data_IF_722757861926
#
_entry.id   IF_722757861926
#
_cell.length_a   1.000
_cell.length_b   1.000
_cell.length_c   1.000
_cell.angle_alpha   90.00
_cell.angle_beta   90.00
_cell.angle_gamma   90.00
#
_symmetry.space_group_name_H-M   'P 1'
#
loop_
_entity.id
_entity.type
_entity.pdbx_description
1 polymer ?
#
# COMPACT_ATOMS: atom_id res chain seq x y z
N UNK A 1 -38.78 -7.84 -36.73
CA UNK A 1 -37.46 -7.66 -36.25
C UNK A 1 -37.54 -7.54 -34.37
N UNK A 2 -36.86 -8.90 -33.98
CA UNK A 2 -36.60 -9.14 -32.83
C UNK A 2 -35.67 -7.77 -32.13
N UNK A 3 -35.23 -7.16 -31.56
CA UNK A 3 -34.25 -6.32 -30.69
C UNK A 3 -34.03 -7.14 -29.54
N UNK A 4 -32.41 -7.99 -29.69
CA UNK A 4 -31.79 -8.78 -28.63
C UNK A 4 -31.57 -7.60 -27.64
N UNK A 5 -31.89 -7.25 -26.83
CA UNK A 5 -31.23 -6.52 -25.55
C UNK A 5 -30.07 -6.70 -25.00
N UNK A 6 -29.00 -6.55 -25.20
CA UNK A 6 -27.52 -7.05 -24.69
C UNK A 6 -27.38 -6.63 -22.58
N UNK A 7 -28.11 -7.24 -22.24
CA UNK A 7 -27.92 -6.60 -21.04
C UNK A 7 -28.07 -7.49 -19.92
N UNK A 8 -27.50 -8.80 -20.20
CA UNK A 8 -27.09 -10.14 -19.25
C UNK A 8 -26.10 -10.78 -19.15
N UNK A 9 -25.09 -10.33 -19.15
CA UNK A 9 -23.70 -11.04 -18.33
C UNK A 9 -22.63 -10.76 -17.63
N UNK A 10 -22.84 -10.21 -16.63
CA UNK A 10 -22.73 -9.84 -15.14
C UNK A 10 -22.45 -11.23 -14.66
N UNK A 11 -21.12 -12.28 -14.77
CA UNK A 11 -20.99 -13.68 -14.17
C UNK A 11 -20.70 -13.06 -12.92
N UNK A 12 -21.93 -13.37 -11.62
CA UNK A 12 -21.78 -13.55 -10.15
C UNK A 12 -20.47 -14.48 -10.20
N UNK A 13 -19.65 -13.80 -9.23
CA UNK A 13 -18.17 -14.36 -9.03
C UNK A 13 -18.96 -15.46 -8.06
N UNK A 14 -18.11 -16.97 -8.05
CA UNK A 14 -18.24 -17.67 -6.95
C UNK A 14 -17.68 -17.46 -5.94
N UNK A 15 -19.01 -17.65 -4.70
CA UNK A 15 -18.03 -17.83 -4.04
C UNK A 15 -16.72 -17.90 -3.36
N UNK A 16 -16.03 -17.55 -2.64
CA UNK A 16 -14.59 -17.13 -2.11
C UNK A 16 -14.35 -18.65 -1.69
N UNK A 17 -13.28 -20.09 -1.65
CA UNK A 17 -12.98 -20.66 -1.35
C UNK A 17 -12.55 -20.51 0.37
N UNK A 18 -13.45 -21.32 1.02
CA UNK A 18 -13.06 -20.93 2.43
C UNK A 18 -11.79 -21.39 3.45
N UNK A 19 -11.11 -20.32 3.58
CA UNK A 19 -9.65 -20.47 3.85
C UNK A 19 -9.03 -19.51 3.51
N UNK A 20 -9.02 -19.00 1.94
CA UNK A 20 -7.81 -17.87 1.39
C UNK A 20 -8.00 -16.52 2.08
N UNK A 21 -6.87 -16.19 2.27
CA UNK A 21 -6.71 -14.90 3.00
C UNK A 21 -6.73 -13.66 2.24
N UNK A 22 -6.21 -13.87 0.85
CA UNK A 22 -5.94 -12.68 0.26
C UNK A 22 -6.67 -13.28 -1.21
N UNK A 23 -7.60 -12.87 -1.41
CA UNK A 23 -8.66 -13.37 -2.94
C UNK A 23 -7.91 -12.53 -4.13
N UNK A 24 -7.72 -13.22 -5.33
CA UNK A 24 -6.92 -12.51 -6.62
C UNK A 24 -7.99 -12.81 -7.65
N UNK A 25 -8.48 -11.56 -8.10
CA UNK A 25 -9.41 -11.55 -9.31
C UNK A 25 -8.66 -10.65 -10.49
N UNK A 26 -8.77 -11.52 -11.41
CA UNK A 26 -8.32 -10.59 -12.84
C UNK A 26 -9.95 -9.99 -13.84
N UNK A 27 -9.72 -8.59 -13.64
CA UNK A 27 -10.88 -7.97 -14.92
C UNK A 27 -10.24 -7.45 -16.00
N UNK A 28 -9.61 -8.07 -17.18
CA UNK A 28 -8.75 -7.87 -17.79
C UNK A 28 -6.92 -7.38 -17.77
N UNK A 29 -7.08 -6.45 -17.65
CA UNK A 29 -5.46 -5.99 -17.18
C UNK A 29 -4.99 -5.84 -15.78
N UNK A 30 -5.85 -5.90 -15.17
CA UNK A 30 -6.11 -5.30 -13.72
C UNK A 30 -6.54 -6.40 -12.96
N UNK A 31 -5.84 -6.87 -12.24
CA UNK A 31 -5.67 -8.10 -10.79
C UNK A 31 -6.11 -7.28 -9.50
N UNK A 32 -6.92 -7.79 -9.14
CA UNK A 32 -7.64 -7.05 -7.56
C UNK A 32 -6.85 -8.23 -6.53
N UNK A 33 -6.35 -7.44 -5.45
CA UNK A 33 -6.11 -8.50 -4.40
C UNK A 33 -6.87 -8.02 -3.29
N UNK A 34 -7.85 -8.67 -3.21
CA UNK A 34 -8.64 -8.39 -1.90
C UNK A 34 -8.53 -9.15 -0.53
N UNK A 35 -7.68 -8.48 0.48
CA UNK A 35 -7.58 -9.10 2.01
C UNK A 35 -9.04 -9.71 2.43
N UNK A 36 -8.87 -10.76 3.04
CA UNK A 36 -10.01 -11.66 3.40
C UNK A 36 -10.45 -12.52 4.74
N UNK A 37 -9.93 -11.42 5.42
CA UNK A 37 -10.24 -11.99 7.09
C UNK A 37 -11.53 -11.04 7.51
N UNK A 38 -12.49 -10.95 6.67
CA UNK A 38 -13.86 -9.57 7.26
C UNK A 38 -14.25 -9.46 8.93
N UNK A 39 -13.88 -11.19 8.95
CA UNK A 39 -14.47 -11.48 10.79
C UNK A 39 -13.71 -10.96 11.74
N UNK A 40 -11.99 -10.57 10.72
CA UNK A 40 -11.01 -9.78 12.20
C UNK A 40 -10.60 -8.85 11.49
N UNK A 41 -11.74 -7.68 10.74
CA UNK A 41 -11.31 -6.35 10.18
C UNK A 41 -10.25 -6.27 9.18
N UNK A 42 -10.06 -7.79 8.68
CA UNK A 42 -8.71 -7.66 7.41
C UNK A 42 -7.50 -7.45 8.69
N UNK A 43 -7.23 -8.07 9.93
CA UNK A 43 -6.48 -7.83 10.67
C UNK A 43 -5.33 -8.78 9.55
N UNK A 44 -3.93 -8.60 9.94
CA UNK A 44 -2.74 -9.54 9.18
C UNK A 44 -2.21 -10.33 10.22
N UNK A 45 -2.22 -11.47 9.98
CA UNK A 45 -1.40 -12.31 10.48
C UNK A 45 -0.14 -12.80 9.52
N UNK A 46 1.04 -13.90 10.27
CA UNK A 46 2.04 -13.79 9.79
C UNK A 46 1.49 -15.06 8.62
N UNK A 47 0.52 -15.71 8.63
CA UNK A 47 0.54 -16.36 7.26
C UNK A 47 -0.62 -15.00 6.45
N UNK A 48 -1.32 -14.11 6.89
CA UNK A 48 -1.21 -13.12 5.56
C UNK A 48 -0.53 -11.91 4.93
N UNK A 49 0.27 -11.86 6.07
CA UNK A 49 1.69 -11.06 5.43
C UNK A 49 2.57 -12.44 4.20
N UNK A 50 3.16 -13.67 4.75
CA UNK A 50 3.18 -14.52 3.06
C UNK A 50 1.96 -14.25 2.43
N UNK A 51 0.83 -14.76 2.40
CA UNK A 51 -0.17 -14.49 1.53
C UNK A 51 0.13 -13.19 0.92
N UNK A 52 -0.17 -11.91 1.18
CA UNK A 52 -0.25 -10.98 0.44
C UNK A 52 0.98 -10.61 -0.32
N UNK A 53 2.01 -11.24 0.17
CA UNK A 53 3.66 -11.23 -0.62
C UNK A 53 3.47 -12.10 -1.39
N UNK A 54 2.63 -13.04 -1.20
CA UNK A 54 3.01 -14.31 -2.88
C UNK A 54 1.98 -13.50 -3.88
N UNK A 55 0.72 -12.90 -3.71
CA UNK A 55 -0.08 -12.48 -4.56
C UNK A 55 0.89 -11.14 -4.73
N UNK A 56 1.21 -10.74 -4.19
CA UNK A 56 1.92 -9.27 -4.93
C UNK A 56 2.95 -9.57 -5.86
N UNK A 57 4.03 -10.98 -5.50
CA UNK A 57 5.30 -10.79 -6.45
C UNK A 57 4.42 -12.22 -7.68
N UNK A 58 3.43 -12.70 -7.64
CA UNK A 58 2.68 -13.50 -8.59
C UNK A 58 2.18 -12.21 -9.34
N UNK A 59 1.62 -11.32 -9.04
CA UNK A 59 0.81 -10.44 -9.61
C UNK A 59 1.95 -9.58 -10.32
N UNK A 60 3.47 -9.01 -9.71
CA UNK A 60 4.46 -8.48 -10.16
C UNK A 60 4.69 -9.09 -11.88
N UNK A 61 5.39 -10.45 -11.58
CA UNK A 61 5.88 -11.50 -12.83
C UNK A 61 4.65 -11.83 -13.70
N UNK A 62 3.70 -11.46 -13.66
CA UNK A 62 2.33 -12.06 -14.58
C UNK A 62 2.14 -11.41 -15.68
N UNK A 63 2.81 -11.46 -16.93
CA UNK A 63 2.55 -10.16 -17.99
C UNK A 63 1.32 -9.94 -18.22
N UNK A 64 0.13 -11.31 -17.99
CA UNK A 64 -1.06 -10.63 -18.38
C UNK A 64 -1.72 -9.37 -17.50
N UNK A 65 -0.75 -9.20 -16.45
CA UNK A 65 -1.78 -8.12 -15.18
C UNK A 65 -0.40 -6.48 -15.77
N UNK A 66 -1.23 -5.71 -15.94
CA UNK A 66 -0.74 -4.31 -15.82
C UNK A 66 -0.69 -3.85 -14.96
N UNK A 67 -1.77 -3.42 -14.22
CA UNK A 67 -2.11 -3.36 -12.81
C UNK A 67 -2.74 -3.94 -11.67
N UNK A 68 -2.02 -3.50 -10.59
CA UNK A 68 -2.84 -4.46 -9.42
C UNK A 68 -3.88 -3.73 -8.31
N UNK A 69 -4.88 -3.78 -8.56
CA UNK A 69 -5.56 -3.24 -7.11
C UNK A 69 -5.66 -4.17 -5.78
N UNK A 70 -5.44 -3.24 -4.51
CA UNK A 70 -5.45 -4.14 -3.32
C UNK A 70 -6.94 -3.01 -2.76
N UNK A 71 -7.56 -4.06 -2.01
CA UNK A 71 -8.95 -3.81 -1.14
C UNK A 71 -9.04 -4.67 -0.13
N UNK A 72 -10.20 -4.47 0.74
CA UNK A 72 -10.67 -5.64 1.86
C UNK A 72 -11.69 -5.81 1.40
N UNK A 73 -11.92 -7.12 2.11
CA UNK A 73 -13.22 -7.56 1.91
C UNK A 73 -14.11 -7.52 3.49
N UNK A 74 -15.46 -6.95 3.46
CA UNK A 74 -16.36 -6.84 4.58
C UNK A 74 -16.51 -5.11 4.91
N UNK A 75 -16.24 -4.65 5.73
CA UNK A 75 -16.40 -3.47 6.79
C UNK A 75 -15.01 -2.61 6.42
N UNK A 76 -14.06 -3.41 6.40
CA UNK A 76 -12.73 -2.66 6.85
C UNK A 76 -12.03 -2.61 5.45
N UNK A 77 -10.71 -2.09 5.31
CA UNK A 77 -9.41 -1.98 4.85
C UNK A 77 -8.98 -3.11 5.40
N UNK A 78 -7.87 -2.87 6.61
CA UNK A 78 -7.06 -3.66 7.10
C UNK A 78 -6.96 -3.01 8.61
N UNK A 79 -7.57 -3.61 9.69
CA UNK A 79 -7.14 -3.31 10.94
C UNK A 79 -5.40 -3.12 11.69
N UNK A 80 -4.76 -4.27 10.56
CA UNK A 80 -3.10 -3.99 11.28
C UNK A 80 -2.85 -5.22 11.29
N UNK A 81 -1.63 -5.11 12.05
CA UNK A 81 -1.26 -6.06 12.56
C UNK A 81 -2.27 -6.92 13.74
N UNK A 82 -2.32 -8.31 13.40
CA UNK A 82 -3.24 -9.10 14.51
C UNK A 82 -2.21 -9.51 16.09
N UNK A 83 -2.82 -8.53 16.78
CA UNK A 83 -2.32 -8.65 17.82
C UNK A 83 -2.97 -9.97 18.87
N UNK A 84 -3.60 -10.62 18.59
CA UNK A 84 -3.98 -11.69 19.30
C UNK A 84 -3.03 -12.86 19.19
N UNK A 85 -2.26 -12.67 18.17
CA UNK A 85 -1.51 -13.93 17.57
C UNK A 85 0.19 -13.66 17.88
N UNK A 86 0.19 -12.33 18.68
CA UNK A 86 1.33 -12.06 19.52
C UNK A 86 2.58 -12.95 20.49
N UNK A 87 1.58 -13.14 21.12
CA UNK A 87 1.99 -14.54 22.20
C UNK A 87 2.00 -15.78 21.57
N UNK A 88 3.15 -16.43 21.58
CA UNK A 88 3.69 -17.48 21.28
C UNK A 88 3.75 -17.64 19.89
N UNK A 89 4.02 -16.35 19.23
CA UNK A 89 4.36 -16.46 17.68
C UNK A 89 6.24 -16.34 17.62
N UNK A 90 6.97 -17.16 17.07
CA UNK A 90 8.31 -17.14 16.44
C UNK A 90 8.22 -15.62 16.42
N UNK A 91 8.94 -14.58 17.02
CA UNK A 91 9.05 -13.04 16.91
C UNK A 91 9.51 -12.99 15.64
N UNK A 92 10.99 -13.69 15.55
CA UNK A 92 11.65 -13.51 14.62
C UNK A 92 11.11 -13.81 13.16
N UNK A 93 10.64 -15.25 12.89
CA UNK A 93 9.60 -15.74 11.56
C UNK A 93 8.55 -14.18 11.50
N UNK A 94 7.82 -14.13 12.53
CA UNK A 94 7.01 -12.49 12.15
C UNK A 94 7.60 -11.11 11.82
N UNK A 95 8.77 -11.20 12.45
CA UNK A 95 9.54 -10.10 11.79
C UNK A 95 10.00 -9.98 10.56
N UNK A 96 10.26 -11.17 10.13
CA UNK A 96 11.00 -11.90 8.72
C UNK A 96 9.83 -11.68 7.45
N UNK A 97 8.66 -12.00 7.45
CA UNK A 97 7.32 -12.31 7.54
C UNK A 97 6.59 -10.88 6.84
N UNK A 98 6.87 -9.90 7.88
CA UNK A 98 7.07 -8.52 7.68
C UNK A 98 7.57 -7.72 6.55
N UNK A 99 9.23 -7.60 7.31
CA UNK A 99 9.80 -7.16 6.26
C UNK A 99 9.78 -8.04 5.01
N UNK A 100 9.77 -9.01 4.56
CA UNK A 100 9.37 -9.62 3.20
C UNK A 100 8.31 -8.94 2.35
N UNK A 101 6.86 -9.16 2.94
CA UNK A 101 5.95 -7.71 2.56
C UNK A 101 5.83 -6.66 2.24
N UNK A 102 6.86 -5.82 3.11
CA UNK A 102 7.16 -4.33 2.82
C UNK A 102 7.95 -4.37 1.54
N UNK A 103 8.71 -5.04 1.72
CA UNK A 103 10.06 -5.37 0.46
C UNK A 103 9.60 -5.61 -0.80
N UNK A 104 8.48 -6.28 -0.91
CA UNK A 104 7.18 -6.65 -2.12
C UNK A 104 6.52 -5.35 -2.27
N UNK A 105 5.76 -4.76 -1.00
CA UNK A 105 5.02 -3.39 -1.80
C UNK A 105 5.98 -2.47 -2.26
N UNK A 106 6.94 -2.08 -1.29
CA UNK A 106 8.37 -1.23 -2.48
C UNK A 106 8.97 -1.11 -3.53
N UNK A 107 9.06 -2.86 -3.55
CA UNK A 107 9.52 -2.90 -4.94
C UNK A 107 8.75 -3.48 -6.21
N UNK A 108 7.27 -3.15 -5.92
CA UNK A 108 6.73 -3.64 -6.66
C UNK A 108 6.55 -3.10 -8.09
N UNK A 109 6.86 -3.49 -9.21
CA UNK A 109 7.39 -3.08 -10.37
C UNK A 109 5.56 -2.68 -11.04
N UNK A 110 4.90 -2.84 -10.83
CA UNK A 110 3.49 -2.61 -11.87
C UNK A 110 2.63 -1.58 -10.71
N UNK A 111 2.24 -0.87 -11.58
CA UNK A 111 1.73 0.42 -10.23
C UNK A 111 0.09 -0.65 -9.80
N UNK A 112 0.27 -0.07 -8.21
CA UNK A 112 -0.50 -0.21 -6.66
C UNK A 112 -1.85 0.65 -6.42
N UNK A 113 -3.02 0.36 -7.13
CA UNK A 113 -3.85 1.30 -6.82
C UNK A 113 -4.87 0.52 -5.55
N UNK A 114 -5.03 1.24 -4.37
CA UNK A 114 -5.62 1.28 -3.11
C UNK A 114 -7.20 1.53 -3.19
N UNK A 115 -7.98 0.51 -3.02
CA UNK A 115 -9.40 1.48 -2.88
C UNK A 115 -10.04 0.74 -1.31
N UNK A 116 -10.04 2.11 -0.48
CA UNK A 116 -10.22 1.69 0.60
C UNK A 116 -11.58 2.07 1.41
N UNK A 117 -12.20 1.69 2.32
CA UNK A 117 -13.20 1.56 3.44
C UNK A 117 -12.85 1.37 4.34
N UNK A 118 -14.09 2.15 5.32
CA UNK A 118 -13.63 1.73 6.95
C UNK A 118 -12.36 1.95 7.20
N UNK A 119 -12.00 1.22 8.44
CA UNK A 119 -10.88 1.33 9.56
C UNK A 119 -9.50 0.83 8.28
N UNK A 120 -8.74 1.87 8.17
CA UNK A 120 -6.71 1.41 7.78
C UNK A 120 -6.01 1.92 8.99
N UNK A 121 -5.99 0.46 9.67
CA UNK A 121 -5.15 0.91 10.98
C UNK A 121 -3.34 0.41 11.12
N UNK A 122 -3.09 1.31 11.63
CA UNK A 122 -0.97 0.54 11.60
C UNK A 122 -0.95 0.21 10.44
N UNK A 123 -0.26 -1.06 10.09
CA UNK A 123 0.46 -1.08 8.30
C UNK A 123 -0.77 -1.18 7.54
N UNK A 124 -2.01 -1.19 8.15
CA UNK A 124 -3.19 -0.97 6.93
C UNK A 124 -3.15 0.13 6.64
N UNK A 125 -2.96 1.80 7.45
CA UNK A 125 -2.62 2.46 7.22
C UNK A 125 -1.31 3.06 6.34
N UNK A 126 -0.44 2.13 6.78
CA UNK A 126 1.42 2.33 6.19
C UNK A 126 1.80 1.94 5.32
N UNK A 127 0.28 0.75 4.68
CA UNK A 127 0.90 -0.01 3.28
C UNK A 127 0.30 0.49 2.36
N UNK A 128 -0.45 2.14 1.93
CA UNK A 128 -1.37 2.61 1.62
C UNK A 128 0.22 3.51 0.92
N UNK A 129 1.07 4.15 1.71
CA UNK A 129 2.28 4.83 1.15
C UNK A 129 2.94 4.22 0.44
N UNK A 130 2.77 2.91 0.02
CA UNK A 130 3.69 1.97 -1.23
C UNK A 130 2.66 1.89 -2.84
N UNK A 131 1.36 2.49 -2.07
CA UNK A 131 0.77 2.65 -3.40
C UNK A 131 0.71 3.68 -4.12
N UNK A 132 0.84 4.08 -5.60
CA UNK A 132 0.87 5.01 -6.39
C UNK A 132 -0.59 5.65 -6.46
N UNK A 133 -1.61 5.35 -5.91
CA UNK A 133 -2.84 5.96 -6.14
C UNK A 133 -3.33 4.98 -4.64
N UNK A 134 -4.51 6.03 -4.45
CA UNK A 134 -5.34 6.05 -2.87
C UNK A 134 -6.79 6.35 -3.55
N UNK A 135 -7.89 5.48 -3.47
CA UNK A 135 -9.18 5.98 -3.60
C UNK A 135 -9.71 5.67 -2.37
N UNK A 136 -10.50 6.19 -1.69
CA UNK A 136 -11.54 6.61 -0.16
C UNK A 136 -12.41 6.25 -0.08
N UNK A 137 -13.06 5.72 0.59
CA UNK A 137 -14.33 5.63 0.37
C UNK A 137 -14.79 6.46 1.68
N UNK A 138 -16.53 7.32 1.73
CA UNK A 138 -16.41 8.28 2.52
C UNK A 138 -16.42 7.42 4.21
N UNK A 139 -16.41 6.46 4.46
CA UNK A 139 -16.47 5.61 5.04
C UNK A 139 -15.32 5.50 6.02
N UNK A 140 -13.97 5.38 4.99
CA UNK A 140 -12.83 5.52 5.37
C UNK A 140 -12.55 6.14 6.47
N UNK A 141 -12.05 5.27 7.36
CA UNK A 141 -10.75 6.27 8.42
C UNK A 141 -9.28 5.80 8.94
N UNK A 142 -8.40 6.25 8.59
CA UNK A 142 -7.11 5.97 8.79
C UNK A 142 -6.43 6.38 10.22
N UNK A 143 -5.58 5.70 10.32
CA UNK A 143 -5.19 5.67 11.66
C UNK A 143 -3.60 4.98 12.06
N UNK A 144 -2.71 5.91 12.64
CA UNK A 144 -1.68 5.05 12.55
C UNK A 144 -0.93 5.30 14.27
N UNK A 145 -1.42 4.12 14.84
CA UNK A 145 -1.26 4.00 16.72
C UNK A 145 -0.36 3.67 17.30
N UNK A 146 0.84 3.90 17.01
CA UNK A 146 2.55 3.27 17.38
C UNK A 146 2.71 3.83 17.95
N UNK A 147 2.28 5.06 18.21
CA UNK A 147 2.73 5.89 20.06
C UNK A 147 1.87 5.40 21.18
N UNK A 148 0.73 5.54 20.89
CA UNK A 148 -0.68 4.77 21.52
C UNK A 148 -0.09 3.43 22.35
N UNK A 149 -0.09 2.44 21.36
CA UNK A 149 0.83 1.25 21.49
C UNK A 149 2.56 1.20 22.00
N UNK A 150 3.16 2.10 22.64
CA UNK A 150 4.14 1.70 22.61
C UNK A 150 5.37 1.44 21.76
N UNK A 151 4.82 1.73 20.61
CA UNK A 151 5.91 1.12 19.54
C UNK A 151 6.14 2.60 18.80
N UNK A 152 6.68 2.13 17.89
CA UNK A 152 7.39 3.07 16.74
C UNK A 152 6.78 2.98 15.35
N UNK A 153 6.56 3.86 14.61
CA UNK A 153 6.22 3.92 12.67
C UNK A 153 7.20 3.07 12.14
N UNK A 154 6.42 1.99 11.75
CA UNK A 154 6.58 0.80 10.50
C UNK A 154 6.57 0.62 9.55
N UNK A 155 6.85 0.28 8.52
CA UNK A 155 6.55 -0.03 7.10
C UNK A 155 7.37 1.05 6.40
N UNK A 156 8.56 1.67 6.74
CA UNK A 156 8.86 2.75 6.02
C UNK A 156 7.92 4.23 6.48
N UNK A 157 6.93 4.22 7.37
CA UNK A 157 6.23 5.34 7.49
C UNK A 157 7.02 6.43 8.20
N UNK A 158 7.73 6.48 8.38
CA UNK A 158 9.05 7.38 9.44
C UNK A 158 9.33 8.19 8.48
N UNK A 159 9.97 7.68 7.21
CA UNK A 159 9.76 8.53 5.78
C UNK A 159 9.24 8.67 5.04
N UNK A 160 8.16 7.65 4.65
CA UNK A 160 7.16 7.88 3.31
C UNK A 160 5.91 8.87 4.05
N UNK A 161 5.61 8.87 5.49
CA UNK A 161 4.38 10.08 5.53
C UNK A 161 4.58 11.02 5.83
N UNK A 162 5.94 11.62 6.32
CA UNK A 162 6.38 13.19 5.88
C UNK A 162 6.77 13.88 4.18
N UNK A 163 6.95 12.70 3.57
CA UNK A 163 6.99 12.92 2.68
C UNK A 163 5.50 13.15 1.20
N UNK A 164 4.34 12.52 2.01
CA UNK A 164 2.99 12.65 1.55
C UNK A 164 2.38 13.46 2.10
N UNK A 165 2.62 13.78 3.27
CA UNK A 165 2.22 14.77 4.01
C UNK A 165 3.06 16.09 5.01
N UNK A 166 3.70 16.24 4.53
CA UNK A 166 4.33 17.30 5.11
C UNK A 166 4.84 16.73 6.71
N UNK A 167 5.95 17.33 6.74
CA UNK A 167 6.56 17.05 8.62
C UNK A 167 5.67 17.19 9.68
N UNK A 168 5.07 18.30 9.35
CA UNK A 168 4.17 18.62 10.70
C UNK A 168 2.87 17.90 11.31
N UNK A 169 2.17 17.48 9.60
CA UNK A 169 1.27 16.52 9.45
C UNK A 169 1.47 15.36 10.28
N UNK A 170 2.70 14.81 9.47
CA UNK A 170 3.59 13.67 9.69
C UNK A 170 3.44 13.60 11.70
N UNK A 171 3.88 14.29 12.18
CA UNK A 171 4.27 14.33 13.32
C UNK A 171 3.22 14.58 14.17
N UNK A 172 2.26 15.12 13.53
CA UNK A 172 0.59 15.27 14.61
C UNK A 172 -0.17 13.42 14.14
N UNK A 173 0.18 13.19 12.96
CA UNK A 173 -0.14 11.55 13.14
C UNK A 173 0.09 10.57 13.48
N UNK A 174 1.34 10.87 13.93
CA UNK A 174 2.22 9.61 14.38
C UNK A 174 2.13 10.07 16.24
N UNK A 175 2.44 10.83 16.74
CA UNK A 175 2.75 11.64 17.91
C UNK A 175 1.45 11.80 18.43
N UNK A 176 0.20 11.74 17.76
CA UNK A 176 -1.01 11.91 18.65
C UNK A 176 -1.76 10.56 18.48
N UNK A 177 -1.60 10.04 17.34
CA UNK A 177 -2.29 8.35 16.70
C UNK A 177 -3.76 8.81 16.71
N UNK A 178 -4.34 10.15 16.35
CA UNK A 178 -5.61 10.72 15.99
C UNK A 178 -6.00 9.75 14.93
N UNK A 179 -7.20 9.94 14.82
CA UNK A 179 -7.98 9.52 13.18
C UNK A 179 -7.94 10.80 12.47
N UNK A 180 -7.48 9.91 10.80
CA UNK A 180 -7.80 10.53 9.75
C UNK A 180 -8.87 10.37 8.76
N UNK A 181 -10.24 11.15 9.20
CA UNK A 181 -11.20 11.42 8.22
C UNK A 181 -10.67 11.13 6.53
N UNK A 182 -11.63 10.39 5.67
CA UNK A 182 -11.73 10.23 4.35
C UNK A 182 -11.50 11.74 3.63
N UNK A 183 -12.33 12.30 3.87
CA UNK A 183 -12.14 14.34 3.40
C UNK A 183 -10.66 14.58 3.92
N UNK A 184 -9.81 14.60 4.97
CA UNK A 184 -8.62 14.84 5.74
C UNK A 184 -7.62 13.72 4.56
N UNK A 185 -8.16 12.66 4.52
CA UNK A 185 -7.19 12.04 3.58
C UNK A 185 -6.79 12.37 2.06
N UNK A 186 -7.52 13.03 1.76
CA UNK A 186 -7.59 13.99 -0.03
C UNK A 186 -6.98 14.89 0.67
N UNK A 187 -7.16 15.64 1.53
CA UNK A 187 -6.82 16.99 1.66
C UNK A 187 -5.30 17.11 2.18
N UNK A 188 -4.63 16.16 2.95
CA UNK A 188 -3.13 16.05 3.24
C UNK A 188 -2.71 15.31 1.80
N UNK A 189 -3.35 14.78 1.02
CA UNK A 189 -2.52 14.12 -0.05
C UNK A 189 -2.24 12.56 0.29
N UNK A 190 -2.78 11.75 1.18
CA UNK A 190 -2.75 10.34 1.60
C UNK A 190 -3.95 9.45 0.53
N UNK A 191 -4.53 10.49 -0.08
CA UNK A 191 -5.29 10.03 -1.04
C UNK A 191 -5.80 10.90 -2.27
N UNK A 192 -6.24 10.02 -3.53
CA UNK A 192 -6.47 11.39 -4.58
C UNK A 192 -7.80 11.22 -5.15
N UNK A 193 -8.29 10.78 -4.06
CA UNK A 193 -9.99 10.95 -4.70
C UNK A 193 -10.59 10.36 -3.52
N UNK A 194 -11.97 11.17 -3.31
CA UNK A 194 -13.03 10.16 -2.46
C UNK A 194 -14.22 9.95 -3.27
N UNK A 195 -15.20 8.97 -2.29
CA UNK A 195 -16.49 8.64 -3.51
C UNK A 195 -17.09 8.19 -2.31
N UNK A 196 -18.49 8.12 -2.94
CA UNK A 196 -19.62 7.40 -2.11
C UNK A 196 -19.37 5.94 -1.49
N UNK A 197 -19.20 5.06 -1.02
CA UNK A 197 -19.21 3.55 -0.22
C UNK A 197 -19.55 2.81 -1.64
N UNK A 198 -20.69 2.94 -2.15
CA UNK A 198 -20.80 2.02 -3.14
C UNK A 198 -20.14 2.34 -4.41
N UNK A 199 -19.84 3.40 -4.71
CA UNK A 199 -18.67 3.52 -5.70
C UNK A 199 -17.55 2.80 -6.05
N UNK A 200 -16.94 2.52 -4.30
CA UNK A 200 -15.35 2.48 -4.52
C UNK A 200 -14.77 1.78 -5.48
N UNK A 201 -15.57 0.38 -5.69
CA UNK A 201 -14.79 -0.34 -6.89
C UNK A 201 -15.01 0.04 -8.36
N UNK A 202 -15.89 0.62 -8.39
CA UNK A 202 -15.95 1.18 -9.87
C UNK A 202 -15.37 2.53 -9.86
N UNK A 203 -15.03 2.97 -9.10
CA UNK A 203 -14.14 4.33 -9.24
C UNK A 203 -12.85 3.59 -9.03
N UNK A 204 -12.29 3.14 -8.51
CA UNK A 204 -10.91 2.39 -8.41
C UNK A 204 -10.99 1.71 -9.27
N UNK A 205 -11.84 0.98 -10.02
CA UNK A 205 -11.51 -0.16 -10.95
C UNK A 205 -11.36 0.96 -12.56
N UNK A 206 -12.33 1.91 -12.89
CA UNK A 206 -12.01 2.81 -13.73
C UNK A 206 -10.89 3.06 -14.07
N UNK A 207 -9.83 3.95 -12.55
CA UNK A 207 -8.99 3.80 -12.33
C UNK A 207 -7.89 3.19 -13.11
N UNK A 208 -7.92 2.06 -12.27
CA UNK A 208 -6.70 0.92 -12.97
C UNK A 208 -6.98 0.59 -14.24
N UNK A 209 -7.76 0.28 -14.81
CA UNK A 209 -8.36 0.25 -16.18
C UNK A 209 -7.82 1.22 -17.15
N UNK A 210 -8.32 2.27 -16.74
CA UNK A 210 -7.12 3.24 -17.55
C UNK A 210 -6.11 3.33 -17.64
N UNK A 211 -5.24 2.79 -16.54
CA UNK A 211 -3.63 2.98 -16.31
C UNK A 211 -3.33 1.55 -17.40
N UNK A 212 -4.24 0.64 -17.03
CA UNK A 212 -3.78 -0.55 -17.55
C UNK A 212 -3.79 -0.80 -19.09
N UNK A 213 -4.98 0.25 -19.65
CA UNK A 213 -4.62 0.67 -21.44
C UNK A 213 -3.56 1.21 -21.69
N UNK A 214 -2.46 1.54 -20.46
CA UNK A 214 -1.25 2.24 -21.52
C UNK A 214 -0.01 1.23 -21.45
N UNK A 215 0.77 1.24 -23.00
CA UNK A 215 1.81 0.67 -22.78
C UNK A 215 2.47 0.11 -21.44
N UNK A 216 2.59 -1.06 -21.33
CA UNK A 216 3.54 -1.33 -20.20
C UNK A 216 4.75 -1.22 -19.88
N UNK A 217 5.52 -1.27 -20.44
CA UNK A 217 6.96 -0.34 -20.32
C UNK A 217 7.33 0.76 -20.18
N UNK A 218 6.05 1.92 -20.18
CA UNK A 218 6.09 3.26 -20.71
C UNK A 218 5.39 3.63 -19.37
N UNK A 219 4.41 2.60 -18.29
CA UNK A 219 3.96 3.23 -16.82
C UNK A 219 4.94 2.32 -16.07
N UNK A 220 5.78 1.69 -16.23
CA UNK A 220 6.88 0.65 -15.42
C UNK A 220 7.80 1.65 -15.46
N UNK A 221 8.12 2.55 -16.54
CA UNK A 221 8.97 3.58 -16.45
C UNK A 221 8.86 4.70 -15.93
N UNK A 222 7.60 5.33 -15.82
CA UNK A 222 6.98 6.09 -15.41
C UNK A 222 7.32 6.17 -13.89
N UNK A 223 6.67 4.54 -13.04
CA UNK A 223 6.73 4.88 -11.80
C UNK A 223 7.96 4.60 -11.37
N UNK A 224 8.71 3.81 -11.82
CA UNK A 224 10.33 4.16 -11.67
C UNK A 224 10.91 5.52 -11.70
N UNK A 225 10.31 6.16 -12.07
CA UNK A 225 11.20 7.82 -12.01
C UNK A 225 10.24 8.59 -11.13
N UNK A 226 9.23 8.21 -11.05
CA UNK A 226 8.44 9.19 -9.79
C UNK A 226 8.91 8.54 -8.41
N UNK A 227 9.16 7.02 -8.07
CA UNK A 227 10.07 6.42 -7.22
C UNK A 227 11.49 7.26 -6.62
N UNK A 228 12.36 7.17 -7.98
CA UNK A 228 13.68 7.95 -8.01
C UNK A 228 13.77 9.02 -7.54
N UNK A 229 13.02 10.39 -8.18
CA UNK A 229 12.61 11.45 -7.83
C UNK A 229 12.27 11.38 -6.52
N UNK A 230 11.22 10.62 -5.71
CA UNK A 230 10.96 10.84 -4.77
C UNK A 230 12.10 10.38 -3.53
N UNK A 231 13.27 9.35 -3.65
CA UNK A 231 14.14 8.89 -2.59
C UNK A 231 14.98 9.82 -2.47
N UNK A 232 15.24 11.19 -3.09
CA UNK A 232 15.95 12.53 -3.08
C UNK A 232 15.70 12.81 -2.26
N UNK A 233 16.36 13.92 -1.27
CA UNK A 233 16.39 15.12 -0.54
C UNK A 233 15.35 16.18 -1.12
N UNK A 234 14.43 16.21 -0.18
CA UNK A 234 12.89 17.02 -0.13
C UNK A 234 13.80 18.23 -0.76
N UNK A 235 13.40 18.69 -2.12
CA UNK A 235 14.37 20.10 -2.17
C UNK A 235 13.49 20.75 -2.70
N UNK A 236 12.83 21.67 -1.38
CA UNK A 236 12.13 22.98 -1.42
C UNK A 236 12.56 23.49 -2.83
N UNK A 237 11.44 24.41 -3.17
CA UNK A 237 11.53 25.22 -3.93
C UNK A 237 12.41 26.13 -3.69
N UNK A 238 13.00 26.77 -4.32
CA UNK A 238 14.24 27.74 -3.89
C UNK A 238 13.32 29.28 -4.92
N UNK A 239 12.73 30.01 -4.59
CA UNK A 239 12.03 30.71 -5.51
C UNK A 239 13.56 31.60 -6.15
N UNK A 240 13.93 31.79 -7.63
CA UNK A 240 14.79 32.16 -8.61
C UNK A 240 16.07 31.43 -8.72
N UNK A 241 15.90 30.10 -9.03
CA UNK A 241 17.18 29.86 -9.77
C UNK A 241 16.41 29.34 -10.88
N UNK A 242 17.41 29.36 -11.98
CA UNK A 242 16.88 29.02 -13.25
C UNK A 242 17.42 27.39 -13.28
N UNK A 243 16.18 26.93 -14.67
CA UNK A 243 16.15 25.38 -15.16
C UNK A 243 18.02 24.92 -15.35
N UNK A 244 18.10 23.82 -14.48
CA UNK A 244 19.54 23.08 -14.90
C UNK A 244 19.50 22.82 -16.12
N UNK A 245 20.18 22.33 -17.54
CA UNK A 245 20.03 21.27 -18.65
C UNK A 245 19.86 20.11 -18.11
N UNK A 246 19.25 19.20 -18.93
CA UNK A 246 18.92 17.67 -18.64
C UNK A 246 20.14 16.99 -19.61
N UNK A 247 21.10 16.49 -19.03
CA UNK A 247 22.10 15.91 -19.37
C UNK A 247 21.30 14.36 -19.42
N UNK A 248 21.09 14.36 -21.31
CA UNK A 248 20.61 12.61 -20.80
C UNK A 248 21.68 11.68 -20.16
N UNK A 249 21.73 11.45 -19.28
CA UNK A 249 22.92 10.13 -19.12
C UNK A 249 22.34 8.64 -19.09
N UNK A 250 23.35 8.10 -20.02
CA UNK A 250 22.79 6.77 -20.81
C UNK A 250 22.33 5.49 -19.40
N UNK A 251 21.35 4.94 -19.19
CA UNK A 251 21.40 4.38 -18.44
C UNK A 251 21.72 2.40 -18.72
N UNK A 252 23.14 2.78 -18.10
CA UNK A 252 23.69 1.99 -17.77
C UNK A 252 22.85 -0.06 -17.16
N UNK A 253 23.26 -1.11 -17.58
CA UNK A 253 22.54 -2.06 -17.56
C UNK A 253 23.30 -2.78 -16.22
N UNK A 254 22.77 -2.74 -15.35
CA UNK A 254 23.17 -3.19 -13.90
C UNK A 254 22.34 -4.25 -13.26
N UNK A 255 22.94 -5.13 -13.15
CA UNK A 255 22.73 -6.59 -12.68
C UNK A 255 22.78 -6.29 -11.36
N UNK A 256 21.83 -5.81 -10.41
CA UNK A 256 21.65 -5.53 -9.21
C UNK A 256 20.34 -5.45 -8.55
N UNK A 257 20.31 -5.46 -7.21
CA UNK A 257 19.17 -5.29 -6.37
C UNK A 257 18.63 -3.76 -6.46
N UNK A 258 17.20 -3.74 -7.29
CA UNK A 258 16.72 -2.55 -7.68
C UNK A 258 16.92 -1.87 -6.09
N UNK A 259 17.41 -0.31 -6.25
CA UNK A 259 18.39 0.81 -5.96
C UNK A 259 17.53 1.15 -4.55
N UNK A 260 15.67 1.18 -4.82
CA UNK A 260 14.20 1.12 -4.30
C UNK A 260 14.33 0.25 -3.37
N UNK A 261 14.77 -0.95 -3.29
CA UNK A 261 14.68 -2.13 -2.61
C UNK A 261 15.78 -2.06 -1.47
N UNK A 262 16.57 -1.61 -1.32
CA UNK A 262 18.26 -1.07 -0.60
C UNK A 262 17.57 -0.21 0.16
N UNK A 263 17.25 0.99 -0.18
CA UNK A 263 16.54 1.99 0.69
C UNK A 263 15.52 1.63 1.41
N UNK A 264 14.78 0.78 1.14
CA UNK A 264 13.52 0.46 1.90
C UNK A 264 14.03 -0.27 2.67
N UNK A 265 15.08 -1.60 2.54
CA UNK A 265 15.83 -2.51 3.44
C UNK A 265 16.32 -1.39 4.73
N UNK A 266 17.00 -0.75 4.05
CA UNK A 266 17.85 0.25 5.31
C UNK A 266 16.79 1.04 5.65
N UNK A 267 15.74 1.67 6.02
CA UNK A 267 15.10 1.87 6.48
C UNK A 267 14.36 1.44 6.86
N UNK A 268 13.89 0.16 7.05
CA UNK A 268 13.14 -0.73 7.60
C UNK A 268 13.62 -1.30 9.31
N UNK A 269 15.17 -1.65 8.49
CA UNK A 269 16.07 -2.28 9.79
C UNK A 269 16.26 -0.94 10.92
N UNK A 270 16.16 0.06 10.92
CA UNK A 270 16.35 1.57 11.57
C UNK A 270 15.21 1.28 12.18
N UNK A 271 14.13 1.45 11.73
CA UNK A 271 12.84 1.15 12.27
C UNK A 271 12.29 -0.06 13.14
N UNK A 272 12.65 -1.22 12.56
CA UNK A 272 12.74 -2.37 14.16
C UNK A 272 13.59 -2.25 14.85
N UNK A 273 14.87 -2.00 14.22
CA UNK A 273 15.90 -1.68 15.41
C UNK A 273 15.59 -0.61 16.55
N UNK A 274 14.69 0.55 16.03
CA UNK A 274 14.41 1.28 17.53
C UNK A 274 13.26 1.08 17.91
N UNK A 275 12.29 -0.05 17.38
CA UNK A 275 11.31 -0.53 17.95
C UNK A 275 11.53 -1.62 18.92
N UNK A 276 12.55 -2.63 18.66
CA UNK A 276 13.27 -3.44 19.56
C UNK A 276 13.98 -3.09 20.86
N UNK A 277 14.56 -1.84 20.53
CA UNK A 277 15.26 -1.06 21.14
C UNK A 277 14.42 -0.30 22.87
N UNK A 278 13.22 -0.08 22.64
CA UNK A 278 11.86 0.58 23.09
C UNK A 278 10.95 -0.57 23.65
N UNK A 279 11.05 -1.56 22.72
CA UNK A 279 10.39 -2.81 24.06
C UNK A 279 11.01 -3.36 24.61
N UNK A 280 12.45 -3.59 24.64
CA UNK A 280 13.37 -3.78 25.74
C UNK A 280 13.27 -2.85 26.96
N UNK A 281 13.57 -1.65 26.19
CA UNK A 281 13.20 -0.55 27.80
C UNK A 281 11.77 -0.40 28.73
N UNK A 282 10.65 -0.78 27.71
CA UNK A 282 9.31 -0.98 28.76
C UNK A 282 9.15 -2.37 29.16
N UNK A 283 10.05 -2.79 29.51
CA UNK A 283 10.01 -4.08 30.23
C UNK A 283 8.64 -5.43 29.04
N UNK A 284 8.61 -5.28 28.04
CA UNK A 284 8.11 -6.13 26.88
C UNK A 284 8.53 -7.45 27.05
N UNK A 285 8.07 -8.54 26.90
CA UNK A 285 8.74 -9.71 26.66
C UNK A 285 9.22 -10.00 25.27
#
# INVERSE_FOLDING_TARGET
VSTADPTSAEGELPPPAAGELVLARDAGPVRWLTLNRPHRLNALTADSYRALRAALVAADGDEAVAVVVLTGAGRAFCAGADLTELPGTDRGRLVADFEALVLALAGLSKPLVAGVHGAAVGLGMTMLLHCDLVVVAESARLRAPFTELGTVPEAMSSVLLPRAVGAQRAAELLLTSRWVSSAEAVEYGLAIRRCPDADLDAVTGELAARIGAFPAPAVAATKRLLRAGSAGPAVAPRPGAGRPAVEHTQVERAGSARPEVEVARAVLRRELAEGAALSSRLGGP
#
